data_IF_581725635195
#
_entry.id   IF_581725635195
#
_cell.length_a   1.000
_cell.length_b   1.000
_cell.length_c   1.000
_cell.angle_alpha   90.00
_cell.angle_beta   90.00
_cell.angle_gamma   90.00
#
_symmetry.space_group_name_H-M   'P 1'
#
loop_
_entity.id
_entity.type
_entity.pdbx_description
1 polymer ?
#
# COMPACT_ATOMS: atom_id res chain seq x y z
N UNK A 1 1.44 17.38 26.03
CA UNK A 1 1.18 18.46 25.09
C UNK A 1 -0.29 18.01 25.04
N UNK A 2 -0.89 19.27 26.08
CA UNK A 2 -2.82 19.36 26.25
C UNK A 2 -3.00 20.03 24.92
N UNK A 3 -2.27 20.08 24.08
CA UNK A 3 -3.43 21.41 23.41
C UNK A 3 -4.41 21.20 22.38
N UNK A 4 -4.89 20.26 22.12
CA UNK A 4 -5.92 19.75 21.29
C UNK A 4 -7.33 19.54 22.45
N UNK A 5 -7.14 18.92 24.00
CA UNK A 5 -8.17 19.02 24.58
C UNK A 5 -8.93 19.69 24.83
N UNK A 6 -9.08 21.06 24.61
CA UNK A 6 -9.80 22.35 24.78
C UNK A 6 -10.16 22.78 23.05
N UNK A 7 -10.43 22.01 22.35
CA UNK A 7 -10.55 22.16 20.78
C UNK A 7 -11.57 21.13 20.75
N UNK A 8 -13.27 20.72 20.96
CA UNK A 8 -14.14 20.16 20.89
C UNK A 8 -14.45 19.90 19.34
N UNK A 9 -14.82 21.14 18.44
CA UNK A 9 -15.35 21.17 17.14
C UNK A 9 -14.56 21.06 16.14
N UNK A 10 -12.90 20.64 16.56
CA UNK A 10 -11.99 20.47 15.57
C UNK A 10 -12.60 19.56 14.92
N UNK A 11 -12.35 19.76 13.17
CA UNK A 11 -12.68 19.32 12.23
C UNK A 11 -11.57 18.98 11.54
N UNK A 12 -10.30 19.61 11.14
CA UNK A 12 -9.04 19.25 10.60
C UNK A 12 -7.87 20.02 11.04
N UNK A 13 -7.33 19.46 11.38
CA UNK A 13 -6.21 19.48 11.71
C UNK A 13 -4.92 19.34 10.52
N UNK A 14 -4.63 20.38 9.74
CA UNK A 14 -3.42 20.41 9.11
C UNK A 14 -2.74 21.31 9.70
N UNK A 15 -1.07 20.71 9.66
CA UNK A 15 0.30 20.90 10.31
C UNK A 15 1.25 20.44 9.14
N UNK A 16 1.02 20.18 7.85
CA UNK A 16 1.21 19.96 6.62
C UNK A 16 3.11 20.79 6.99
N UNK A 17 3.66 19.90 6.13
CA UNK A 17 5.33 20.98 5.69
C UNK A 17 5.79 21.82 7.02
N UNK A 18 5.78 21.09 8.01
CA UNK A 18 6.48 21.71 9.44
C UNK A 18 8.31 20.53 9.33
N UNK A 19 8.20 20.36 11.33
CA UNK A 19 9.26 19.74 11.70
C UNK A 19 9.16 18.61 12.33
N UNK A 20 7.91 18.13 12.67
CA UNK A 20 7.11 17.42 13.59
C UNK A 20 7.90 16.25 13.37
N UNK A 21 8.19 15.46 14.34
CA UNK A 21 8.71 14.12 14.45
C UNK A 21 7.93 13.44 15.30
N UNK A 22 7.20 13.41 15.85
CA UNK A 22 6.20 12.39 16.94
C UNK A 22 4.53 12.87 17.08
N UNK A 23 3.83 12.57 16.42
CA UNK A 23 2.24 12.76 16.59
C UNK A 23 1.79 11.32 17.73
N UNK A 24 1.88 11.88 19.15
CA UNK A 24 1.06 11.41 20.27
C UNK A 24 0.30 11.99 20.96
N UNK A 25 -1.16 11.20 21.26
CA UNK A 25 -1.98 11.65 22.57
C UNK A 25 -1.58 11.05 24.36
N UNK A 26 -0.61 11.87 24.95
CA UNK A 26 -0.42 10.97 26.02
C UNK A 26 -1.50 11.02 27.00
N UNK A 27 -2.70 11.03 27.41
CA UNK A 27 -4.29 10.80 27.56
C UNK A 27 -5.28 10.46 26.63
N UNK A 28 -6.36 9.53 27.27
CA UNK A 28 -7.58 9.54 26.58
C UNK A 28 -8.36 10.35 26.19
N UNK A 29 -8.20 10.56 24.92
CA UNK A 29 -9.18 12.12 24.39
C UNK A 29 -10.07 11.73 23.29
N UNK A 30 -11.15 12.32 23.17
CA UNK A 30 -12.30 12.10 22.44
C UNK A 30 -12.79 13.26 21.20
N UNK A 31 -12.58 13.43 20.11
CA UNK A 31 -12.84 14.40 19.42
C UNK A 31 -14.00 13.82 18.21
N UNK A 32 -14.92 14.12 18.61
CA UNK A 32 -16.91 13.82 18.09
C UNK A 32 -16.62 14.85 16.64
N UNK A 33 -16.15 15.66 16.56
CA UNK A 33 -15.93 16.41 15.24
C UNK A 33 -14.64 16.15 14.14
N UNK A 34 -14.33 15.66 15.06
CA UNK A 34 -12.89 15.64 13.95
C UNK A 34 -12.17 14.06 12.51
N UNK A 35 -12.59 15.17 11.71
CA UNK A 35 -12.10 14.18 10.31
C UNK A 35 -11.62 14.36 9.32
N UNK A 36 -10.11 15.12 9.70
CA UNK A 36 -9.27 15.25 8.90
C UNK A 36 -7.66 15.36 9.61
N UNK A 37 -6.87 14.46 9.34
CA UNK A 37 -5.43 14.80 10.00
C UNK A 37 -4.97 15.09 8.88
N UNK A 38 -3.76 15.93 8.82
CA UNK A 38 -2.97 16.29 7.12
C UNK A 38 -1.25 16.64 8.17
N UNK A 39 -0.66 15.67 7.99
CA UNK A 39 0.37 15.67 8.68
C UNK A 39 1.48 15.51 7.63
N UNK A 40 1.33 15.69 6.74
CA UNK A 40 2.52 15.27 5.30
C UNK A 40 3.71 16.20 5.32
N UNK A 41 4.47 15.65 4.67
CA UNK A 41 5.87 16.20 4.89
C UNK A 41 6.70 17.29 6.27
N UNK A 42 6.71 16.25 6.64
CA UNK A 42 7.15 15.98 8.12
C UNK A 42 7.96 15.28 8.53
N UNK A 43 8.80 15.32 9.58
CA UNK A 43 10.10 14.29 10.15
C UNK A 43 9.27 12.93 10.87
N UNK A 44 8.32 12.85 10.79
CA UNK A 44 7.31 11.98 11.57
C UNK A 44 8.30 10.49 11.59
N UNK A 45 8.87 9.91 12.74
CA UNK A 45 9.30 8.72 12.95
C UNK A 45 8.54 8.09 13.60
N UNK A 46 7.43 8.94 14.70
CA UNK A 46 6.98 7.74 15.68
C UNK A 46 5.02 8.61 15.51
N UNK A 47 3.71 7.47 15.62
CA UNK A 47 2.59 7.66 15.14
C UNK A 47 2.18 6.89 16.26
N UNK A 48 1.31 7.94 17.65
CA UNK A 48 0.21 6.68 18.28
C UNK A 48 -0.44 7.57 18.39
N UNK A 49 -1.95 6.96 18.29
CA UNK A 49 -3.26 7.11 18.21
C UNK A 49 -3.82 6.62 19.19
N UNK A 50 -3.05 5.46 20.46
CA UNK A 50 -3.86 4.47 20.99
C UNK A 50 -4.94 5.15 22.22
N UNK A 51 -4.55 6.34 22.50
CA UNK A 51 -5.32 7.48 23.18
C UNK A 51 -6.34 8.24 22.58
N UNK A 52 -6.74 7.96 21.36
CA UNK A 52 -7.31 9.35 20.59
C UNK A 52 -8.94 8.25 20.45
N UNK A 53 -10.17 8.67 20.61
CA UNK A 53 -11.19 8.26 20.13
C UNK A 53 -11.87 9.08 19.09
N UNK A 54 -11.85 8.91 17.80
CA UNK A 54 -12.29 9.74 16.58
C UNK A 54 -13.10 9.43 15.95
N UNK A 55 -14.40 9.16 16.38
CA UNK A 55 -15.64 8.61 15.73
C UNK A 55 -15.67 9.23 14.47
N UNK A 56 -15.47 10.55 14.23
CA UNK A 56 -15.36 10.85 12.73
C UNK A 56 -14.58 11.03 11.62
N UNK A 57 -13.53 10.47 12.49
CA UNK A 57 -12.45 10.68 11.55
C UNK A 57 -12.14 9.84 10.16
N UNK A 58 -12.07 10.38 8.82
CA UNK A 58 -12.71 9.79 7.55
C UNK A 58 -11.16 9.62 7.04
N UNK A 59 -9.85 10.38 7.06
CA UNK A 59 -8.64 10.38 6.63
C UNK A 59 -7.62 11.15 7.34
N UNK A 60 -6.53 10.26 7.25
CA UNK A 60 -5.11 10.31 7.80
C UNK A 60 -3.99 10.30 6.74
N UNK A 61 -3.74 12.13 6.49
CA UNK A 61 -2.50 11.72 5.55
C UNK A 61 -0.88 11.81 6.55
N UNK A 62 -0.25 11.14 5.87
CA UNK A 62 1.16 10.73 6.41
C UNK A 62 2.40 10.84 5.88
N UNK A 63 1.99 11.17 3.94
CA UNK A 63 3.13 10.95 3.06
C UNK A 63 3.95 11.75 3.32
N UNK A 64 5.16 11.91 2.50
CA UNK A 64 6.48 12.60 3.08
C UNK A 64 6.90 12.65 4.49
N UNK A 65 6.78 11.49 5.30
CA UNK A 65 7.69 11.46 6.35
C UNK A 65 8.55 10.36 6.51
N UNK A 66 9.61 9.93 7.55
CA UNK A 66 10.12 9.23 8.55
C UNK A 66 9.81 8.01 9.02
N UNK A 67 8.62 7.56 9.01
CA UNK A 67 8.52 6.22 9.34
C UNK A 67 8.92 5.34 8.97
N UNK A 68 9.46 4.24 9.71
CA UNK A 68 10.13 3.05 9.38
C UNK A 68 9.68 1.65 9.62
N UNK A 69 8.85 1.81 10.16
CA UNK A 69 7.53 0.91 9.84
C UNK A 69 5.98 1.51 10.14
N UNK A 70 4.88 0.52 9.56
CA UNK A 70 3.82 1.24 9.58
C UNK A 70 3.29 1.02 11.44
N UNK A 71 2.56 2.42 11.89
CA UNK A 71 2.31 2.12 13.18
C UNK A 71 1.61 1.28 13.61
N UNK A 72 1.40 0.87 14.68
CA UNK A 72 0.71 -0.25 15.25
C UNK A 72 -0.10 0.30 16.19
N UNK A 73 0.31 1.09 17.30
CA UNK A 73 -0.57 1.82 18.12
C UNK A 73 -1.74 2.85 17.60
N UNK A 74 -3.00 2.35 17.33
CA UNK A 74 -3.82 3.23 16.73
C UNK A 74 -4.98 3.44 17.97
N UNK A 75 -5.72 4.19 18.02
CA UNK A 75 -7.25 4.47 18.74
C UNK A 75 -8.67 4.07 17.70
N UNK A 76 -9.71 3.99 18.43
CA UNK A 76 -10.67 3.88 17.48
C UNK A 76 -11.06 5.10 16.14
N UNK A 77 -11.06 4.51 15.11
CA UNK A 77 -11.80 5.44 13.88
C UNK A 77 -12.12 4.21 12.77
N UNK A 78 -13.32 4.21 13.32
CA UNK A 78 -14.11 3.38 12.81
C UNK A 78 -14.86 3.52 11.39
N UNK A 79 -14.63 5.14 10.93
CA UNK A 79 -15.05 5.39 9.96
C UNK A 79 -14.00 5.94 8.95
N UNK A 80 -12.57 5.29 9.15
CA UNK A 80 -11.75 6.31 8.36
C UNK A 80 -11.56 5.09 6.48
N UNK A 81 -11.66 5.42 6.00
CA UNK A 81 -11.55 5.17 4.90
C UNK A 81 -10.22 5.46 3.98
N UNK A 82 -9.27 6.39 4.40
CA UNK A 82 -8.24 7.20 3.76
C UNK A 82 -7.48 6.79 4.76
N UNK A 83 -6.04 6.16 4.55
CA UNK A 83 -5.04 6.01 5.51
C UNK A 83 -3.60 6.13 4.15
N UNK A 84 -2.92 6.71 4.20
CA UNK A 84 -1.71 7.15 3.04
C UNK A 84 -0.36 7.25 3.73
N UNK A 85 0.48 6.49 3.01
CA UNK A 85 1.83 6.22 4.11
C UNK A 85 3.05 6.58 2.82
N UNK A 86 2.82 6.75 1.67
CA UNK A 86 3.44 7.25 0.61
C UNK A 86 4.70 7.93 0.40
N UNK A 87 6.32 8.01 0.07
CA UNK A 87 7.24 8.69 0.31
C UNK A 87 7.64 8.69 2.10
N UNK A 88 7.83 7.42 2.63
CA UNK A 88 8.22 6.73 4.05
C UNK A 88 9.44 5.91 3.46
N UNK A 89 10.08 5.53 5.02
CA UNK A 89 11.31 4.43 4.71
C UNK A 89 10.63 3.24 5.36
N UNK A 90 9.94 2.92 4.76
CA UNK A 90 9.17 1.81 5.39
C UNK A 90 9.98 0.34 4.77
N UNK A 91 10.37 -0.46 5.43
CA UNK A 91 11.06 -1.85 5.61
C UNK A 91 10.07 -3.41 4.99
N UNK A 92 8.55 -2.88 5.45
CA UNK A 92 8.01 -4.37 5.65
C UNK A 92 6.95 -3.73 5.65
N UNK A 93 6.06 -4.79 5.08
CA UNK A 93 4.31 -4.97 5.63
C UNK A 93 3.79 -5.69 5.95
N UNK A 94 2.78 -5.58 6.83
CA UNK A 94 1.98 -6.43 7.70
C UNK A 94 0.55 -6.06 7.23
N UNK A 95 -0.35 -6.94 6.39
CA UNK A 95 -1.64 -6.74 6.20
C UNK A 95 -2.42 -6.91 7.41
N UNK A 96 -1.95 -7.28 8.68
CA UNK A 96 -2.76 -7.48 9.22
C UNK A 96 -3.17 -6.39 9.95
N UNK A 97 -2.25 -5.35 10.53
CA UNK A 97 -2.41 -3.96 10.56
C UNK A 97 -3.73 -3.11 10.25
N UNK A 98 -4.17 -3.53 9.28
CA UNK A 98 -4.91 -2.81 8.24
C UNK A 98 -6.67 -3.14 9.08
N UNK A 99 -6.48 -4.33 9.72
CA UNK A 99 -8.06 -5.14 10.09
C UNK A 99 -8.62 -4.33 11.26
N UNK A 100 -7.77 -2.99 11.87
CA UNK A 100 -8.56 -1.96 12.92
C UNK A 100 -9.71 -1.31 11.92
N UNK A 101 -9.29 -1.02 10.63
CA UNK A 101 -9.93 0.24 9.79
C UNK A 101 -11.30 -1.12 8.25
N UNK A 102 -12.37 -0.78 9.18
CA UNK A 102 -12.90 -1.43 8.55
C UNK A 102 -13.38 -1.02 7.03
N UNK A 103 -13.23 0.07 6.77
CA UNK A 103 -14.12 1.11 5.70
C UNK A 103 -12.56 1.63 4.98
N UNK A 104 -11.73 1.43 5.25
CA UNK A 104 -10.78 1.16 4.02
C UNK A 104 -11.03 0.81 2.96
N UNK A 105 -10.78 2.05 1.92
CA UNK A 105 -10.95 1.54 0.01
C UNK A 105 -9.88 1.21 -0.50
N UNK A 106 -8.51 2.05 0.04
CA UNK A 106 -7.57 1.83 -1.14
C UNK A 106 -6.33 1.58 0.26
N UNK A 107 -5.23 0.89 -0.45
CA UNK A 107 -3.76 1.32 0.45
C UNK A 107 -3.23 1.59 -0.38
N UNK A 108 -2.16 2.79 0.09
CA UNK A 108 -1.43 3.44 -0.37
C UNK A 108 -0.03 3.22 0.11
N UNK A 109 1.35 2.67 -0.47
CA UNK A 109 2.35 2.76 0.57
C UNK A 109 3.43 2.62 -0.87
N UNK A 110 3.51 4.06 -1.88
CA UNK A 110 4.37 3.80 -3.06
C UNK A 110 5.64 4.49 -2.03
N UNK A 111 6.96 4.32 -3.36
CA UNK A 111 8.02 5.47 -3.09
C UNK A 111 8.25 4.44 -1.47
N UNK A 112 8.51 3.70 -0.83
CA UNK A 112 9.25 3.45 0.39
C UNK A 112 10.51 2.10 0.22
N UNK A 113 10.75 1.38 0.82
CA UNK A 113 11.80 0.43 0.96
C UNK A 113 11.64 -1.10 1.26
N UNK A 114 10.20 -0.97 0.96
CA UNK A 114 9.84 -2.19 0.95
C UNK A 114 10.26 -3.35 0.79
N UNK A 115 10.68 -4.70 1.18
CA UNK A 115 11.46 -5.77 0.71
C UNK A 115 10.21 -7.04 0.68
N UNK A 116 9.64 -7.12 1.63
CA UNK A 116 8.39 -8.17 1.85
C UNK A 116 7.02 -7.52 2.04
N UNK A 117 5.84 -8.59 1.52
CA UNK A 117 4.65 -8.28 2.07
C UNK A 117 4.10 -9.36 2.92
N UNK A 118 3.81 -9.12 3.96
CA UNK A 118 3.16 -10.58 4.86
C UNK A 118 1.83 -10.28 5.54
N UNK A 119 1.70 -11.53 6.08
CA UNK A 119 0.15 -11.37 6.75
C UNK A 119 0.13 -12.24 8.04
N UNK A 120 0.59 -11.40 9.50
CA UNK A 120 0.69 -12.38 10.90
C UNK A 120 -0.57 -13.30 10.96
N UNK A 121 -2.19 -12.28 10.71
CA UNK A 121 -3.06 -12.75 11.31
C UNK A 121 -4.24 -12.49 10.38
N UNK A 122 -5.16 -13.62 10.15
CA UNK A 122 -6.19 -13.34 9.23
C UNK A 122 -6.98 -12.43 9.51
N UNK A 123 -7.13 -11.38 8.21
CA UNK A 123 -7.76 -10.27 7.85
C UNK A 123 -8.76 -9.83 6.65
N UNK A 124 -9.63 -9.49 7.15
CA UNK A 124 -10.87 -9.28 5.90
C UNK A 124 -10.82 -7.76 5.84
N UNK A 125 -10.64 -7.18 4.68
CA UNK A 125 -10.62 -5.80 4.55
C UNK A 125 -12.31 -5.51 3.40
N UNK A 126 -13.48 -5.39 3.69
CA UNK A 126 -14.58 -5.49 2.50
C UNK A 126 -14.46 -4.74 1.95
N UNK A 127 -14.24 -3.51 2.13
CA UNK A 127 -13.90 -2.37 1.12
C UNK A 127 -13.26 -2.06 0.05
N UNK A 128 -11.84 -2.48 0.49
CA UNK A 128 -10.51 -2.57 -0.36
C UNK A 128 -10.46 -3.19 -1.88
N UNK A 129 -10.69 -1.93 -2.59
CA UNK A 129 -10.60 -2.08 -4.07
C UNK A 129 -9.03 -1.96 -4.71
N UNK A 130 -8.36 -1.18 -4.24
CA UNK A 130 -7.12 -0.76 -4.64
C UNK A 130 -5.79 -0.67 -4.05
N UNK A 131 -5.07 -1.35 -4.21
CA UNK A 131 -3.44 -1.69 -3.45
C UNK A 131 -2.20 -0.94 -3.97
N UNK A 132 -1.47 -0.33 -3.99
CA UNK A 132 -0.56 0.52 -4.62
C UNK A 132 0.93 0.49 -3.81
N UNK A 133 2.04 -0.12 -4.34
CA UNK A 133 2.93 -0.63 -3.89
C UNK A 133 3.76 -0.28 -4.46
N UNK A 134 3.96 0.65 -5.47
CA UNK A 134 5.40 0.93 -6.66
C UNK A 134 6.19 1.34 -5.23
N UNK A 135 7.39 1.53 -6.77
CA UNK A 135 8.58 1.98 -6.25
C UNK A 135 9.19 1.91 -5.05
N UNK A 136 8.98 0.78 -4.94
CA UNK A 136 9.26 -0.27 -3.43
C UNK A 136 10.70 -1.12 -3.74
N UNK A 137 10.98 -2.29 -3.12
CA UNK A 137 12.37 -3.27 -3.23
C UNK A 137 11.63 -4.83 -2.75
N UNK A 138 10.45 -4.83 -3.26
CA UNK A 138 9.33 -6.24 -2.77
C UNK A 138 10.30 -7.37 -3.81
N UNK A 139 10.61 -8.33 -3.06
CA UNK A 139 11.11 -9.19 -3.52
C UNK A 139 10.45 -10.40 -3.29
N UNK A 140 9.18 -10.18 -2.15
CA UNK A 140 8.18 -11.69 -1.82
C UNK A 140 6.74 -11.10 -1.44
N UNK A 141 5.95 -11.45 -1.40
CA UNK A 141 4.29 -11.00 -2.07
C UNK A 141 3.72 -12.26 -1.15
N UNK A 142 3.05 -12.28 0.36
CA UNK A 142 2.51 -13.08 0.93
C UNK A 142 1.32 -12.61 1.55
N UNK A 143 0.16 -13.00 0.52
CA UNK A 143 -1.39 -12.26 1.29
C UNK A 143 -2.28 -14.04 1.30
N UNK A 144 -1.63 -14.85 2.15
CA UNK A 144 -2.06 -16.15 3.12
C UNK A 144 -2.85 -16.09 4.02
N UNK A 145 -2.91 -14.84 4.69
CA UNK A 145 -4.17 -14.06 5.65
C UNK A 145 -5.33 -13.33 4.82
N UNK A 146 -5.19 -13.55 3.71
CA UNK A 146 -6.01 -11.84 3.04
C UNK A 146 -7.31 -12.38 2.70
N UNK A 147 -8.59 -11.78 3.27
CA UNK A 147 -10.18 -11.56 2.52
C UNK A 147 -10.38 -10.44 1.97
N UNK A 148 -9.80 -9.99 0.76
CA UNK A 148 -10.17 -8.92 -0.30
C UNK A 148 -11.31 -9.31 -1.12
N UNK A 149 -12.83 -9.32 -0.74
CA UNK A 149 -13.86 -9.47 -1.81
C UNK A 149 -13.67 -8.64 -2.94
N UNK A 150 -13.65 -7.34 -2.87
CA UNK A 150 -13.64 -6.33 -3.55
C UNK A 150 -12.39 -5.94 -4.47
N UNK A 151 -11.23 -6.45 -4.09
CA UNK A 151 -9.74 -6.13 -4.62
C UNK A 151 -10.13 -6.15 -6.19
N UNK A 152 -10.06 -4.67 -6.45
CA UNK A 152 -10.01 -4.72 -7.90
C UNK A 152 -8.69 -4.38 -8.51
N UNK A 153 -7.64 -3.68 -7.94
CA UNK A 153 -6.05 -3.14 -8.58
C UNK A 153 -5.25 -3.43 -7.50
N UNK A 154 -4.33 -4.52 -7.63
CA UNK A 154 -2.96 -4.52 -7.34
C UNK A 154 -1.87 -3.83 -7.81
N UNK A 155 -0.62 -2.73 -7.46
CA UNK A 155 0.17 -2.50 -8.34
C UNK A 155 1.26 -3.12 -7.53
N UNK A 156 2.36 -3.86 -7.69
CA UNK A 156 3.37 -4.07 -7.54
C UNK A 156 4.79 -3.46 -8.78
N UNK A 157 4.44 -2.34 -9.25
CA UNK A 157 5.35 -1.72 -10.45
C UNK A 157 6.18 -1.00 -9.66
N UNK A 158 7.39 -0.96 -10.72
CA UNK A 158 9.14 -0.82 -10.08
C UNK A 158 9.21 -1.68 -9.41
N UNK A 159 9.37 -2.71 -8.42
CA UNK A 159 10.21 -3.65 -7.89
C UNK A 159 10.98 -4.68 -7.76
N UNK A 160 11.21 -5.13 -7.49
CA UNK A 160 12.19 -6.63 -7.44
C UNK A 160 11.85 -7.85 -7.33
N UNK A 161 10.43 -7.97 -7.79
CA UNK A 161 10.14 -9.41 -8.03
C UNK A 161 10.88 -10.53 -9.27
N UNK A 162 11.12 -11.32 -8.97
CA UNK A 162 11.52 -12.32 -9.74
C UNK A 162 10.72 -13.73 -10.49
N UNK A 163 9.07 -13.42 -10.05
CA UNK A 163 8.19 -13.87 -10.82
C UNK A 163 6.80 -13.45 -10.16
N UNK A 164 5.54 -14.01 -10.79
CA UNK A 164 4.77 -13.17 -10.81
C UNK A 164 4.17 -13.87 -9.62
N UNK A 165 3.51 -13.23 -8.47
CA UNK A 165 3.08 -13.45 -7.57
C UNK A 165 1.71 -14.29 -7.45
N UNK A 166 1.18 -15.54 -7.14
CA UNK A 166 -0.12 -16.11 -7.28
C UNK A 166 -1.02 -15.42 -6.38
N UNK A 167 -1.48 -14.23 -7.03
CA UNK A 167 -2.56 -13.75 -6.25
C UNK A 167 -3.63 -14.05 -6.93
N UNK A 168 -3.56 -14.63 -8.19
CA UNK A 168 -4.75 -14.69 -9.02
C UNK A 168 -5.78 -16.61 -8.53
N UNK A 169 -4.41 -16.37 -7.60
CA UNK A 169 -5.84 -17.86 -6.84
C UNK A 169 -6.47 -17.39 -5.70
N UNK A 170 -6.41 -16.56 -5.13
CA UNK A 170 -6.75 -15.25 -3.99
C UNK A 170 -7.75 -14.56 -4.43
N UNK A 171 -7.32 -13.68 -5.37
CA UNK A 171 -8.50 -12.57 -5.99
C UNK A 171 -8.27 -12.57 -7.55
N UNK A 172 -9.40 -13.72 -7.84
CA UNK A 172 -9.24 -14.06 -9.43
C UNK A 172 -9.85 -13.00 -10.28
N UNK A 173 -10.50 -11.86 -9.67
CA UNK A 173 -10.97 -10.82 -10.82
C UNK A 173 -9.87 -9.65 -10.61
N UNK A 174 -9.27 -9.82 -9.77
CA UNK A 174 -7.70 -8.37 -9.65
C UNK A 174 -6.95 -8.62 -10.65
N UNK A 175 -6.82 -7.09 -11.39
CA UNK A 175 -6.20 -6.67 -12.24
C UNK A 175 -4.76 -6.59 -11.25
N UNK A 176 -3.67 -7.04 -12.22
CA UNK A 176 -1.96 -7.54 -11.63
C UNK A 176 -0.98 -6.25 -12.63
N UNK A 177 -0.57 -5.37 -12.01
CA UNK A 177 0.58 -4.43 -12.38
C UNK A 177 2.02 -5.05 -12.00
N UNK A 178 2.60 -5.84 -12.04
CA UNK A 178 4.06 -5.87 -12.16
C UNK A 178 4.91 -5.36 -12.95
N UNK A 179 4.57 -4.67 -13.87
CA UNK A 179 5.62 -4.20 -14.37
C UNK A 179 7.09 -3.15 -14.09
N UNK A 180 8.59 -3.16 -14.63
CA UNK A 180 9.65 -2.61 -14.00
C UNK A 180 10.14 -3.92 -12.84
N UNK A 181 10.07 -5.16 -13.16
CA UNK A 181 10.18 -6.24 -12.28
C UNK A 181 11.21 -6.69 -13.05
N UNK A 182 12.34 -7.44 -12.42
CA UNK A 182 13.42 -8.72 -13.25
C UNK A 182 12.16 -9.91 -13.35
N UNK A 183 11.05 -9.99 -13.44
CA UNK A 183 9.85 -11.33 -13.94
C UNK A 183 11.21 -12.28 -14.72
N UNK A 184 11.14 -13.76 -13.80
CA UNK A 184 11.93 -14.55 -15.24
C UNK A 184 10.79 -15.24 -16.04
N UNK A 185 11.07 -15.35 -17.07
CA UNK A 185 10.15 -15.65 -18.55
C UNK A 185 9.36 -16.86 -18.67
N UNK A 186 9.77 -17.73 -17.73
CA UNK A 186 9.48 -19.14 -17.41
C UNK A 186 7.85 -18.37 -16.48
N UNK A 187 7.90 -17.51 -15.38
CA UNK A 187 6.93 -17.53 -15.18
C UNK A 187 6.09 -16.25 -15.46
N UNK A 188 6.73 -15.58 -16.50
CA UNK A 188 5.83 -14.78 -17.21
C UNK A 188 5.07 -15.58 -18.57
N UNK A 189 5.26 -16.35 -19.01
CA UNK A 189 4.84 -17.33 -19.64
C UNK A 189 3.48 -18.19 -19.31
N UNK A 190 3.74 -18.50 -18.04
CA UNK A 190 2.61 -19.15 -17.18
C UNK A 190 1.53 -18.28 -16.88
N UNK A 191 1.73 -17.00 -16.92
CA UNK A 191 0.49 -16.09 -17.28
C UNK A 191 0.39 -15.06 -18.33
N UNK A 192 0.79 -15.99 -19.36
CA UNK A 192 0.21 -15.31 -21.25
C UNK A 192 -1.06 -14.95 -21.49
N UNK A 193 -1.81 -16.08 -20.64
CA UNK A 193 -3.30 -15.63 -20.85
C UNK A 193 -3.69 -14.81 -20.23
N UNK A 194 -3.39 -14.51 -18.87
CA UNK A 194 -3.55 -12.83 -18.11
C UNK A 194 -3.37 -11.97 -18.40
N UNK A 195 -2.32 -11.70 -19.49
CA UNK A 195 -1.22 -11.16 -19.85
C UNK A 195 -2.42 -10.55 -21.00
N UNK A 196 -2.57 -11.55 -22.18
CA UNK A 196 -3.41 -11.11 -23.08
C UNK A 196 -4.91 -10.81 -22.62
N UNK A 197 -5.23 -11.36 -21.86
CA UNK A 197 -6.71 -10.90 -21.55
C UNK A 197 -6.59 -9.63 -20.40
N UNK A 198 -5.47 -8.42 -20.53
CA UNK A 198 -5.68 -7.37 -19.88
C UNK A 198 -5.43 -7.63 -18.41
N UNK A 199 -5.41 -8.83 -17.99
CA UNK A 199 -5.40 -8.70 -16.35
C UNK A 199 -4.34 -8.50 -15.72
N UNK A 200 -3.15 -9.49 -16.31
CA UNK A 200 -2.03 -8.88 -15.77
C UNK A 200 -0.97 -7.73 -16.54
N UNK A 201 -0.14 -6.43 -16.25
CA UNK A 201 0.27 -5.75 -16.91
C UNK A 201 2.16 -5.92 -16.44
N UNK A 202 2.46 -6.68 -17.65
CA UNK A 202 4.11 -6.59 -17.57
C UNK A 202 4.21 -5.48 -18.34
N UNK A 203 5.66 -5.42 -18.01
CA UNK A 203 6.55 -4.34 -19.30
C UNK A 203 6.52 -5.15 -20.39
N UNK A 204 6.19 -4.41 -21.26
CA UNK A 204 6.05 -4.67 -22.87
C UNK A 204 7.36 -3.98 -23.46
N UNK A 205 7.64 -4.74 -25.09
CA UNK A 205 8.40 -4.00 -25.95
C UNK A 205 7.96 -4.44 -27.43
N UNK A 206 8.10 -3.69 -28.34
CA UNK A 206 8.04 -4.67 -29.55
C UNK A 206 9.50 -5.31 -29.78
N UNK A 207 10.37 -4.57 -29.49
CA UNK A 207 12.01 -5.39 -29.62
C UNK A 207 12.68 -5.62 -28.40
N UNK A 208 13.91 -6.57 -28.52
CA UNK A 208 14.45 -6.73 -27.59
C UNK A 208 15.08 -5.80 -26.84
N UNK A 209 15.55 -5.04 -27.91
CA UNK A 209 16.32 -3.86 -27.58
C UNK A 209 15.51 -2.67 -26.78
N UNK A 210 14.35 -2.36 -26.74
CA UNK A 210 13.61 -1.76 -25.59
C UNK A 210 13.23 -2.51 -24.39
N UNK A 211 13.32 -3.78 -24.53
CA UNK A 211 13.46 -3.97 -22.81
C UNK A 211 14.70 -4.35 -22.00
N UNK A 212 13.86 -3.28 -20.32
CA UNK A 212 15.55 -2.89 -19.78
C UNK A 212 15.74 -4.75 -18.78
N UNK A 213 15.39 -5.70 -19.49
CA UNK A 213 15.89 -6.74 -19.16
C UNK A 213 16.45 -7.56 -20.13
N UNK A 214 16.90 -8.48 -19.97
CA UNK A 214 18.11 -9.40 -20.82
C UNK A 214 17.47 -10.18 -21.61
N UNK A 215 16.45 -10.71 -21.38
CA UNK A 215 15.71 -11.32 -22.61
C UNK A 215 14.10 -10.86 -22.30
N UNK A 216 13.42 -11.38 -23.49
CA UNK A 216 12.11 -11.17 -24.00
C UNK A 216 11.21 -12.75 -24.73
N UNK A 217 9.69 -12.77 -24.11
CA UNK A 217 9.02 -13.58 -24.89
C UNK A 217 7.71 -13.19 -25.79
N UNK A 218 8.13 -13.53 -26.78
CA UNK A 218 6.82 -13.16 -27.51
C UNK A 218 5.27 -13.14 -26.93
N UNK A 219 4.22 -12.38 -26.70
CA UNK A 219 3.29 -12.40 -26.27
C UNK A 219 1.97 -12.33 -27.43
N UNK A 220 2.26 -11.51 -28.13
CA UNK A 220 1.72 -11.58 -29.30
C UNK A 220 2.27 -11.24 -30.86
N UNK A 221 1.80 -10.72 -31.77
CA UNK A 221 2.56 -10.89 -33.00
C UNK A 221 3.25 -9.21 -33.33
N UNK A 222 3.03 -8.38 -32.41
CA UNK A 222 3.78 -6.66 -32.56
C UNK A 222 4.83 -6.26 -30.96
N UNK A 223 4.20 -7.33 -29.63
CA UNK A 223 4.54 -7.34 -28.54
C UNK A 223 5.24 -8.40 -28.23
N UNK A 224 6.36 -7.82 -27.15
CA UNK A 224 7.15 -8.68 -26.42
C UNK A 224 6.72 -8.39 -25.28
N UNK A 225 6.81 -9.51 -23.86
CA UNK A 225 7.19 -9.05 -22.70
C UNK A 225 8.59 -9.79 -22.21
N UNK A 226 8.76 -8.22 -21.60
CA UNK A 226 10.27 -8.36 -20.84
C UNK A 226 10.58 -9.20 -19.69
N UNK A 227 11.39 -9.96 -19.81
CA UNK A 227 12.03 -10.95 -18.59
C UNK A 227 13.16 -10.91 -18.63
N UNK A 228 13.55 -11.55 -17.49
CA UNK A 228 15.25 -12.61 -17.29
C UNK A 228 14.84 -13.90 -17.80
N UNK A 229 16.15 -15.01 -18.20
CA UNK A 229 15.99 -15.88 -18.57
C UNK A 229 15.77 -16.67 -17.28
#
# INVERSE_FOLDING_TARGET
MFVFAHIPELKWLDVQKNRIVRFEATAPVTYNSFIRLAIESNRITSFDTRNLTLPALKSIYMDDNALTEIPTHWGWHPNLYYLGFDRNNLKQVDMSVFGQFPNLTGIFINENKIESIRTSFPVTLPLVDTIMFQNNQIVSVNFTGCNLPNLYYISLMNNQLTAVPPLFQRFPNTLMSVERNPIKCASMMSFKKKINESRLYVTTGRTQSECFTTSSIALDQENRGCCVA
#
